data_IF_822103712073
#
_entry.id   IF_822103712073
#
_cell.length_a   1.000
_cell.length_b   1.000
_cell.length_c   1.000
_cell.angle_alpha   90.00
_cell.angle_beta   90.00
_cell.angle_gamma   90.00
#
_symmetry.space_group_name_H-M   'P 1'
#
loop_
_entity.id
_entity.type
_entity.pdbx_description
1 polymer ?
#
# COMPACT_ATOMS: atom_id res chain seq x y z
N UNK A 1 8.44 5.81 11.82
CA UNK A 1 7.76 5.76 13.28
C UNK A 1 6.27 4.84 12.78
N UNK A 2 6.08 4.08 14.20
CA UNK A 2 5.00 3.30 13.88
C UNK A 2 4.21 3.72 15.25
N UNK A 3 2.78 3.39 14.76
CA UNK A 3 1.53 3.74 15.44
C UNK A 3 1.04 2.20 16.02
N UNK A 4 0.25 2.32 17.34
CA UNK A 4 -0.55 1.26 17.86
C UNK A 4 -1.52 1.59 19.08
N UNK A 5 -2.08 0.91 18.87
CA UNK A 5 -3.51 0.94 20.51
C UNK A 5 -4.42 -0.14 20.39
N UNK A 6 -4.96 -0.47 21.03
CA UNK A 6 -5.97 -1.72 21.17
C UNK A 6 -7.94 -0.59 21.30
N UNK A 7 -8.42 -1.62 20.82
CA UNK A 7 -9.49 -0.55 21.00
C UNK A 7 -9.99 0.65 20.67
N UNK A 8 -10.58 1.68 21.51
CA UNK A 8 -10.49 2.64 21.16
C UNK A 8 -9.51 3.62 20.59
N UNK A 9 -8.30 3.31 21.25
CA UNK A 9 -7.34 3.89 20.64
C UNK A 9 -6.56 2.79 19.54
N UNK A 10 -7.08 1.50 18.98
CA UNK A 10 -7.24 0.99 17.69
C UNK A 10 -7.60 1.48 16.94
N UNK A 11 -9.10 2.42 16.81
CA UNK A 11 -9.32 3.21 15.73
C UNK A 11 -8.92 4.13 15.40
N UNK A 12 -8.16 4.86 16.60
CA UNK A 12 -7.28 5.95 16.49
C UNK A 12 -5.76 5.92 16.28
N UNK A 13 -5.09 4.95 16.28
CA UNK A 13 -3.87 4.31 15.68
C UNK A 13 -4.41 3.76 13.71
N UNK A 14 -5.56 3.48 13.86
CA UNK A 14 -5.77 3.26 12.18
C UNK A 14 -5.71 4.87 11.27
N UNK A 15 -6.58 5.17 11.98
CA UNK A 15 -7.58 6.46 11.42
C UNK A 15 -5.62 7.41 11.65
N UNK A 16 -5.09 7.34 12.54
CA UNK A 16 -3.81 7.80 12.18
C UNK A 16 -2.95 7.39 10.76
N UNK A 17 -2.74 6.27 10.87
CA UNK A 17 -2.16 5.24 9.91
C UNK A 17 -3.04 5.24 8.65
N UNK A 18 -4.00 5.73 8.28
CA UNK A 18 -4.93 6.23 6.90
C UNK A 18 -4.30 7.45 6.64
N UNK A 19 -4.53 8.84 7.76
CA UNK A 19 -3.98 9.98 6.68
C UNK A 19 -3.03 10.31 6.94
N UNK A 20 -2.16 9.78 7.68
CA UNK A 20 -0.58 10.23 7.90
C UNK A 20 0.45 9.64 7.27
N UNK A 21 0.67 10.15 6.13
CA UNK A 21 1.70 9.21 5.01
C UNK A 21 3.23 8.67 5.38
N UNK A 22 3.47 9.76 6.69
CA UNK A 22 4.72 9.52 7.43
C UNK A 22 4.94 7.87 8.55
N UNK A 23 3.63 7.70 8.87
CA UNK A 23 3.60 6.33 9.46
C UNK A 23 4.13 5.19 8.98
N UNK A 24 5.07 4.29 9.14
CA UNK A 24 5.67 3.64 8.45
C UNK A 24 4.90 2.02 9.08
N UNK A 25 4.46 2.02 9.58
CA UNK A 25 3.64 0.67 10.08
C UNK A 25 2.76 1.21 11.20
N UNK A 26 1.31 0.88 10.92
CA UNK A 26 0.54 1.00 11.35
C UNK A 26 -0.19 -0.51 12.22
N UNK A 27 -0.40 -0.50 13.53
CA UNK A 27 -1.30 -1.83 14.08
C UNK A 27 -2.10 -1.56 15.19
N UNK A 28 -3.43 -1.30 14.22
CA UNK A 28 -4.41 -1.49 15.21
C UNK A 28 -4.98 -2.93 15.92
N UNK A 29 -4.92 -2.82 17.33
CA UNK A 29 -5.45 -3.91 18.30
C UNK A 29 -7.16 -4.02 18.24
N UNK A 30 -7.69 -4.91 18.24
CA UNK A 30 -9.49 -5.25 18.53
C UNK A 30 -10.06 -3.85 18.12
N UNK A 31 -9.63 -2.86 16.78
CA UNK A 31 -9.95 -1.84 16.86
C UNK A 31 -11.71 -1.42 16.73
N UNK A 32 -12.18 -2.88 16.47
CA UNK A 32 -14.40 -3.07 16.52
C UNK A 32 -14.50 -1.83 15.50
N UNK A 33 -15.81 -1.66 15.58
CA UNK A 33 -16.39 -0.99 14.33
C UNK A 33 -16.18 0.37 14.52
N UNK A 34 -16.21 1.40 14.04
CA UNK A 34 -15.55 2.70 13.53
C UNK A 34 -14.44 2.66 13.05
N UNK A 35 -13.17 1.82 13.70
CA UNK A 35 -11.66 1.34 13.10
C UNK A 35 -12.02 0.48 11.66
N UNK A 36 -11.38 -0.92 11.57
CA UNK A 36 -11.08 -1.96 10.55
C UNK A 36 -11.91 -2.11 9.65
N UNK A 37 -13.54 -2.79 10.76
CA UNK A 37 -14.62 -3.36 10.08
C UNK A 37 -15.08 -2.70 8.61
N UNK A 38 -15.70 -3.79 8.05
CA UNK A 38 -16.22 -2.79 7.02
C UNK A 38 -17.60 -2.32 7.41
N UNK A 39 -17.87 -1.16 7.30
CA UNK A 39 -19.47 -0.69 7.53
C UNK A 39 -20.78 -1.56 7.21
N UNK A 40 -20.71 -2.21 5.67
CA UNK A 40 -21.86 -2.53 5.12
C UNK A 40 -21.65 -4.21 5.80
N UNK A 41 -21.02 -4.75 6.51
CA UNK A 41 -20.90 -6.12 7.41
C UNK A 41 -21.69 -5.76 8.62
N UNK A 42 -21.71 -4.88 9.26
CA UNK A 42 -21.92 -4.61 10.88
C UNK A 42 -23.18 -4.82 10.37
N UNK A 43 -24.02 -4.88 9.85
CA UNK A 43 -25.88 -5.00 10.16
C UNK A 43 -25.80 -6.60 10.15
N UNK A 44 -26.16 -7.08 11.08
CA UNK A 44 -26.40 -8.93 11.24
C UNK A 44 -25.06 -9.78 11.52
N UNK A 45 -24.07 -9.16 11.86
CA UNK A 45 -22.73 -9.56 12.48
C UNK A 45 -22.80 -9.69 14.23
N UNK A 46 -23.42 -9.16 14.73
CA UNK A 46 -23.47 -8.83 16.32
C UNK A 46 -22.80 -7.98 16.49
N UNK A 47 -21.69 -6.74 15.80
CA UNK A 47 -20.99 -6.28 16.22
C UNK A 47 -21.41 -4.97 16.32
N UNK A 48 -20.76 -4.51 17.39
CA UNK A 48 -21.11 -2.76 17.74
C UNK A 48 -22.05 -1.90 16.57
N UNK A 49 -23.47 -1.54 17.22
CA UNK A 49 -23.79 -1.09 15.86
C UNK A 49 -23.15 0.30 15.34
N UNK A 50 -23.59 0.16 13.90
CA UNK A 50 -22.81 2.03 13.25
C UNK A 50 -23.37 3.08 14.10
N UNK A 51 -25.17 3.33 14.64
CA UNK A 51 -24.96 4.04 15.19
C UNK A 51 -24.72 4.33 17.05
N UNK A 52 -24.56 2.84 17.55
CA UNK A 52 -23.85 2.89 18.62
C UNK A 52 -22.06 3.80 18.93
N UNK A 53 -21.86 3.28 17.44
CA UNK A 53 -20.52 3.60 17.52
C UNK A 53 -20.00 4.96 17.21
N UNK A 54 -20.96 5.74 16.64
CA UNK A 54 -21.45 6.86 16.28
C UNK A 54 -21.54 8.07 17.32
N UNK A 55 -22.60 7.60 18.30
CA UNK A 55 -23.09 8.08 19.49
C UNK A 55 -22.33 7.66 20.59
N UNK A 56 -21.43 6.76 20.43
CA UNK A 56 -20.45 6.60 21.78
C UNK A 56 -19.67 7.63 22.24
N UNK A 57 -19.13 8.09 21.40
CA UNK A 57 -17.86 9.52 21.33
C UNK A 57 -17.98 9.84 19.85
N UNK A 58 -16.86 10.81 20.02
CA UNK A 58 -16.83 11.69 18.58
C UNK A 58 -15.82 10.89 17.50
N UNK A 59 -15.45 9.88 17.54
CA UNK A 59 -14.94 9.15 16.43
C UNK A 59 -14.70 9.08 14.92
N UNK A 60 -16.06 9.22 14.35
CA UNK A 60 -16.47 9.56 13.45
C UNK A 60 -17.24 11.11 13.08
N UNK A 61 -16.43 11.78 11.53
CA UNK A 61 -16.84 13.23 11.72
C UNK A 61 -18.68 13.28 11.57
N UNK A 62 -19.15 14.12 12.01
CA UNK A 62 -20.86 14.46 11.69
C UNK A 62 -21.69 13.92 10.27
N UNK A 63 -21.12 13.95 8.81
CA UNK A 63 -21.65 13.42 7.90
C UNK A 63 -21.96 11.80 8.06
N UNK A 64 -21.35 11.02 8.89
CA UNK A 64 -21.43 9.86 8.94
C UNK A 64 -22.72 9.72 9.74
N UNK A 65 -23.46 10.30 10.78
CA UNK A 65 -24.72 10.53 11.14
C UNK A 65 -25.67 9.78 10.58
N UNK A 66 -25.78 10.32 9.12
CA UNK A 66 -26.35 10.02 7.86
C UNK A 66 -26.94 8.53 7.37
N UNK A 67 -25.36 8.15 7.53
CA UNK A 67 -25.36 6.45 6.71
C UNK A 67 -25.32 5.23 8.04
N UNK A 68 -25.79 6.04 9.61
CA UNK A 68 -25.46 4.92 10.43
C UNK A 68 -26.73 3.84 10.65
N UNK A 69 -27.75 4.25 9.81
CA UNK A 69 -28.79 3.07 9.11
C UNK A 69 -28.92 2.95 7.95
N UNK A 70 -27.74 3.03 7.06
CA UNK A 70 -27.97 2.83 5.59
C UNK A 70 -26.44 2.62 5.00
N UNK A 71 -25.63 2.11 5.34
CA UNK A 71 -24.25 1.79 5.26
C UNK A 71 -24.10 1.68 3.74
N UNK A 72 -25.15 0.89 3.11
CA UNK A 72 -25.00 1.18 1.78
C UNK A 72 -24.82 2.08 0.96
N UNK A 73 -25.05 3.13 1.32
CA UNK A 73 -25.37 4.26 0.35
C UNK A 73 -23.73 5.27 1.03
N UNK A 74 -22.85 4.74 1.70
CA UNK A 74 -21.36 5.66 1.70
C UNK A 74 -20.60 5.19 -0.08
N UNK A 75 -20.29 6.22 -0.36
CA UNK A 75 -19.75 5.61 -1.81
C UNK A 75 -18.18 4.76 -0.77
N UNK A 76 -18.03 5.18 0.19
CA UNK A 76 -16.60 4.20 0.43
C UNK A 76 -17.26 3.15 1.66
N UNK A 77 -16.13 2.26 1.65
CA UNK A 77 -16.54 1.40 3.10
C UNK A 77 -14.94 1.27 3.30
N UNK A 78 -14.54 0.51 4.50
CA UNK A 78 -13.85 0.61 5.28
C UNK A 78 -12.08 -0.24 4.72
N UNK A 79 -12.07 -1.75 3.78
CA UNK A 79 -11.50 -1.56 3.06
C UNK A 79 -10.94 -0.73 1.86
N UNK A 80 -11.17 0.42 1.33
CA UNK A 80 -10.43 1.21 0.60
C UNK A 80 -9.60 2.43 2.21
N UNK A 81 -9.92 2.55 3.07
CA UNK A 81 -9.51 2.87 4.38
C UNK A 81 -7.94 2.23 4.21
N UNK A 82 -8.27 0.80 4.75
CA UNK A 82 -7.18 -0.03 4.21
C UNK A 82 -6.38 -0.01 3.56
N UNK A 83 -6.88 0.28 2.44
CA UNK A 83 -5.87 0.60 1.03
C UNK A 83 -5.21 1.64 1.20
N UNK A 84 -5.19 2.90 1.66
CA UNK A 84 -5.15 4.43 1.87
C UNK A 84 -3.49 4.01 2.83
N UNK A 85 -3.40 2.83 3.28
CA UNK A 85 -2.46 2.39 4.42
C UNK A 85 -1.28 2.07 3.34
N UNK A 86 -1.44 1.55 2.26
CA UNK A 86 -0.67 0.89 0.82
C UNK A 86 0.14 2.37 0.23
N UNK A 87 1.53 1.78 -0.13
CA UNK A 87 2.23 0.30 0.53
C UNK A 87 2.79 0.35 1.82
N UNK A 88 2.33 1.30 2.73
CA UNK A 88 3.12 1.41 4.10
C UNK A 88 2.59 0.03 4.79
N UNK A 89 3.55 -0.29 5.67
CA UNK A 89 3.09 -1.63 6.48
C UNK A 89 2.26 -1.51 7.26
N UNK A 90 1.43 -2.51 7.39
CA UNK A 90 0.03 -2.60 8.05
C UNK A 90 -0.14 -3.78 8.78
N UNK A 91 -0.63 -4.27 10.23
CA UNK A 91 -0.38 -5.51 11.27
C UNK A 91 -1.63 -5.08 11.73
N UNK A 92 -2.92 -6.03 11.45
CA UNK A 92 -3.90 -5.56 11.81
C UNK A 92 -4.40 -7.34 12.58
N UNK A 93 -4.34 -7.05 14.31
CA UNK A 93 -4.46 -7.91 15.01
C UNK A 93 -5.98 -7.56 16.09
N UNK A 94 -6.89 -9.11 15.59
CA UNK A 94 -8.32 -9.00 15.74
C UNK A 94 -8.43 -10.18 16.97
N UNK A 95 -9.52 -10.42 17.20
CA UNK A 95 -10.05 -11.46 18.45
C UNK A 95 -11.33 -12.06 17.87
N UNK A 96 -11.46 -12.82 17.53
CA UNK A 96 -12.74 -13.77 17.17
C UNK A 96 -14.23 -14.08 18.09
N UNK A 97 -13.24 -13.75 19.06
CA UNK A 97 -14.32 -14.43 20.39
C UNK A 97 -14.88 -13.22 20.85
N UNK A 98 -14.71 -11.90 20.46
CA UNK A 98 -16.04 -10.95 20.77
C UNK A 98 -16.80 -10.73 19.06
N UNK A 99 -17.49 -10.87 19.62
CA UNK A 99 -18.87 -10.69 18.46
C UNK A 99 -18.95 -9.17 18.06
N UNK A 100 -18.79 -8.15 19.33
CA UNK A 100 -18.94 -6.63 19.58
C UNK A 100 -18.10 -6.14 18.23
N UNK A 101 -16.70 -6.60 18.31
CA UNK A 101 -15.50 -6.40 17.51
C UNK A 101 -15.57 -6.56 16.10
N UNK A 102 -17.15 -7.18 15.62
CA UNK A 102 -17.20 -7.16 14.13
C UNK A 102 -15.50 -7.67 13.14
N UNK A 103 -15.62 -9.23 13.74
CA UNK A 103 -14.15 -9.72 13.44
C UNK A 103 -14.46 -10.33 11.88
N UNK A 104 -16.08 -10.60 11.71
CA UNK A 104 -15.16 -11.25 10.19
C UNK A 104 -15.67 -9.95 9.24
N UNK A 105 -16.39 -8.98 9.93
CA UNK A 105 -16.58 -7.99 8.99
C UNK A 105 -14.68 -6.92 8.78
N UNK A 106 -14.15 -7.12 9.76
CA UNK A 106 -12.71 -6.83 10.20
C UNK A 106 -11.67 -7.53 9.24
N UNK A 107 -11.74 -8.57 8.81
CA UNK A 107 -11.46 -9.51 7.96
C UNK A 107 -11.75 -9.84 6.39
N UNK A 108 -12.99 -9.05 6.54
CA UNK A 108 -13.11 -9.06 5.00
C UNK A 108 -12.69 -7.29 4.59
N UNK A 109 -12.81 -6.19 5.31
CA UNK A 109 -11.83 -5.10 5.44
C UNK A 109 -10.42 -5.32 4.84
N UNK A 110 -9.77 -6.32 5.70
CA UNK A 110 -8.32 -6.62 5.39
C UNK A 110 -8.60 -7.38 4.09
N UNK A 111 -8.87 -8.28 3.63
CA UNK A 111 -8.47 -8.68 2.34
C UNK A 111 -9.06 -8.12 1.28
N UNK A 112 -9.91 -7.10 1.13
CA UNK A 112 -10.37 -6.21 0.19
C UNK A 112 -9.17 -5.51 -0.01
N UNK A 113 -8.71 -4.69 1.15
CA UNK A 113 -7.78 -3.72 1.17
C UNK A 113 -6.71 -4.72 0.60
N UNK A 114 -6.08 -5.75 0.72
CA UNK A 114 -5.08 -6.71 0.40
C UNK A 114 -4.62 -6.67 -1.11
N UNK A 115 -5.59 -6.40 -1.71
CA UNK A 115 -6.21 -6.44 -3.14
C UNK A 115 -5.52 -5.13 -3.96
N UNK A 116 -5.69 -4.26 -3.07
CA UNK A 116 -4.73 -2.92 -3.41
C UNK A 116 -3.28 -3.06 -3.47
N UNK A 117 -2.98 -3.56 -1.92
CA UNK A 117 -1.42 -4.03 -1.79
C UNK A 117 -0.82 -4.78 -2.76
N UNK A 118 -2.01 -6.18 -2.83
CA UNK A 118 -1.75 -6.94 -4.27
C UNK A 118 -1.17 -6.11 -5.95
N UNK A 119 -2.34 -5.14 -6.20
CA UNK A 119 -2.01 -4.34 -7.59
C UNK A 119 -1.13 -3.42 -7.36
N UNK A 120 -0.75 -3.14 -6.62
CA UNK A 120 0.55 -2.29 -6.11
C UNK A 120 2.15 -2.96 -5.85
N UNK A 121 2.05 -4.38 -5.99
CA UNK A 121 3.18 -4.85 -5.83
C UNK A 121 4.20 -5.06 -4.62
N UNK A 122 3.01 -4.59 -3.41
CA UNK A 122 3.40 -4.94 -2.08
C UNK A 122 2.60 -5.67 -1.20
N UNK A 123 1.73 -6.68 -1.84
CA UNK A 123 1.07 -7.40 -1.73
C UNK A 123 2.01 -8.16 0.67
N UNK A 124 3.42 -8.19 0.43
CA UNK A 124 3.84 -8.80 1.20
C UNK A 124 3.72 -7.14 2.58
N UNK A 125 3.18 -6.57 2.47
CA UNK A 125 3.38 -5.18 3.67
C UNK A 125 2.22 -4.97 4.39
N UNK A 126 1.03 -6.18 3.84
CA UNK A 126 -0.40 -6.61 4.68
C UNK A 126 -0.44 -7.23 5.55
N UNK A 127 -0.49 -7.47 7.04
CA UNK A 127 -0.57 -8.69 8.33
C UNK A 127 -1.85 -8.44 8.69
N UNK A 128 -2.73 -9.75 8.91
CA UNK A 128 -4.43 -9.64 9.52
C UNK A 128 -3.88 -10.92 10.30
N UNK A 129 -4.45 -11.13 11.77
CA UNK A 129 -4.05 -12.10 12.54
C UNK A 129 -5.11 -12.15 13.32
N UNK A 130 -6.52 -13.15 13.60
CA UNK A 130 -7.12 -13.17 14.31
C UNK A 130 -7.59 -14.66 14.56
N UNK A 131 -6.92 -15.74 14.26
CA UNK A 131 -6.57 -16.69 14.82
C UNK A 131 -5.76 -16.82 16.33
N UNK A 132 -6.84 -16.96 16.65
CA UNK A 132 -5.61 -16.64 18.44
C UNK A 132 -6.79 -17.53 19.45
N UNK A 133 -5.68 -18.10 20.65
CA UNK A 133 -6.53 -18.66 21.44
C UNK A 133 -7.03 -17.80 22.66
N UNK A 134 -7.05 -16.92 23.02
CA UNK A 134 -7.04 -16.23 24.36
C UNK A 134 -8.06 -14.64 23.80
N UNK A 135 -9.17 -15.24 24.02
CA UNK A 135 -10.62 -14.06 24.18
C UNK A 135 -10.34 -13.12 24.76
N UNK A 136 -9.67 -13.04 25.66
CA UNK A 136 -9.93 -11.68 26.38
C UNK A 136 -9.72 -10.40 25.35
N UNK A 137 -10.14 -9.45 25.78
CA UNK A 137 -9.65 -8.12 24.95
C UNK A 137 -8.97 -7.51 25.59
N UNK A 138 -7.74 -6.81 24.44
CA UNK A 138 -7.07 -6.31 24.25
C UNK A 138 -5.35 -6.88 25.17
N UNK A 139 -5.64 -8.43 25.00
CA UNK A 139 -4.46 -9.65 25.75
C UNK A 139 -3.48 -9.49 24.86
N UNK A 140 -1.92 -9.57 25.38
CA UNK A 140 -1.05 -9.83 24.63
C UNK A 140 -1.16 -11.09 24.40
N UNK A 141 -0.62 -11.71 23.02
CA UNK A 141 -1.05 -12.62 22.51
C UNK A 141 0.24 -13.48 21.94
N UNK A 142 0.49 -14.82 22.07
CA UNK A 142 2.09 -15.51 22.05
C UNK A 142 1.78 -15.35 20.28
N UNK A 143 0.60 -15.23 19.47
CA UNK A 143 0.85 -15.80 17.82
C UNK A 143 1.04 -14.41 17.54
N UNK A 144 0.74 -13.59 17.94
CA UNK A 144 1.01 -12.18 17.49
C UNK A 144 2.57 -11.46 17.60
N UNK A 145 3.43 -12.40 18.31
CA UNK A 145 4.68 -12.11 18.85
C UNK A 145 5.72 -11.95 17.30
N UNK A 146 5.58 -13.05 16.74
CA UNK A 146 6.40 -13.79 15.37
C UNK A 146 5.73 -12.41 14.40
N UNK A 147 5.05 -12.73 14.05
CA UNK A 147 4.44 -11.02 13.02
C UNK A 147 4.62 -9.85 13.33
N UNK A 148 4.49 -9.74 14.70
CA UNK A 148 4.81 -8.31 15.19
C UNK A 148 6.16 -8.08 14.89
N UNK A 149 7.59 -9.01 15.37
CA UNK A 149 8.89 -8.56 15.49
C UNK A 149 8.92 -8.59 13.77
N UNK A 150 8.58 -9.40 12.67
CA UNK A 150 8.93 -9.19 11.45
C UNK A 150 8.46 -8.17 10.77
N UNK A 151 7.20 -7.57 11.17
CA UNK A 151 6.96 -6.31 10.69
C UNK A 151 7.53 -4.97 11.42
N UNK A 152 8.01 -4.96 12.83
CA UNK A 152 9.09 -3.91 13.00
C UNK A 152 10.19 -4.30 12.33
N UNK A 153 11.28 -5.61 12.03
CA UNK A 153 12.36 -5.38 11.37
C UNK A 153 11.74 -5.03 9.94
N UNK A 154 11.31 -5.09 9.30
CA UNK A 154 10.62 -4.68 8.04
C UNK A 154 10.50 -3.49 7.65
N UNK A 155 9.67 -3.28 8.66
CA UNK A 155 9.08 -1.38 8.26
C UNK A 155 9.93 -0.46 9.15
N UNK A 156 10.40 -0.95 10.25
CA UNK A 156 10.99 0.29 11.16
C UNK A 156 12.13 0.24 11.25
N UNK A 157 12.97 -1.06 11.33
CA UNK A 157 14.19 -1.10 11.22
C UNK A 157 15.34 -1.30 9.78
N UNK A 158 14.44 -1.74 9.47
CA UNK A 158 14.63 -2.06 8.12
C UNK A 158 15.81 -3.05 7.83
N UNK A 159 15.56 -4.12 8.62
CA UNK A 159 16.76 -5.37 8.65
C UNK A 159 15.96 -6.98 8.58
N UNK A 160 14.26 -6.48 7.85
CA UNK A 160 13.87 -7.59 7.28
C UNK A 160 13.01 -7.82 6.29
N UNK A 161 12.88 -8.52 5.45
CA UNK A 161 12.29 -8.58 4.17
C UNK A 161 10.59 -9.70 4.55
N UNK A 162 10.58 -10.28 5.31
CA UNK A 162 9.23 -11.50 5.55
C UNK A 162 8.20 -10.81 5.58
N UNK A 163 7.27 -11.88 4.75
CA UNK A 163 6.20 -11.65 3.92
C UNK A 163 4.84 -11.58 4.97
N UNK A 164 4.13 -10.59 4.92
CA UNK A 164 3.19 -10.20 5.70
C UNK A 164 2.01 -11.40 5.72
N UNK A 165 1.23 -11.68 6.62
CA UNK A 165 0.54 -13.14 6.82
C UNK A 165 -1.17 -12.88 6.61
N UNK A 166 -2.23 -12.88 5.82
CA UNK A 166 -3.12 -13.02 6.64
C UNK A 166 -3.70 -14.55 7.01
N UNK A 167 -3.80 -14.25 8.28
CA UNK A 167 -4.08 -15.45 9.21
C UNK A 167 -5.98 -15.07 9.66
N UNK A 168 -7.00 -15.78 9.34
CA UNK A 168 -7.99 -15.35 9.80
C UNK A 168 -8.30 -17.10 10.70
N UNK A 169 -9.15 -16.28 12.02
CA UNK A 169 -9.88 -18.27 12.74
C UNK A 169 -10.93 -18.30 11.90
N UNK A 170 -11.49 -19.75 12.45
CA UNK A 170 -12.51 -20.18 11.48
C UNK A 170 -13.60 -19.64 12.32
N UNK A 171 -13.44 -19.83 13.45
CA UNK A 171 -14.68 -18.52 14.37
C UNK A 171 -15.26 -17.82 13.49
N UNK A 172 -14.64 -16.96 12.60
CA UNK A 172 -15.08 -15.55 12.50
C UNK A 172 -14.79 -15.01 10.63
N UNK A 173 -14.63 -16.17 10.13
CA UNK A 173 -13.99 -16.16 8.48
C UNK A 173 -15.10 -15.37 7.54
N UNK A 174 -14.36 -14.26 7.67
CA UNK A 174 -14.83 -13.11 6.47
C UNK A 174 -14.51 -13.55 5.27
N UNK A 175 -15.70 -13.79 3.84
CA UNK A 175 -15.53 -14.46 2.65
C UNK A 175 -14.78 -13.12 1.66
N UNK A 176 -14.30 -12.71 1.49
CA UNK A 176 -13.94 -11.32 0.42
C UNK A 176 -15.33 -11.71 -1.16
N UNK A 177 -15.07 -12.85 -1.61
CA UNK A 177 -15.91 -13.32 -2.81
C UNK A 177 -17.60 -13.01 -2.82
N UNK A 178 -17.87 -12.72 -1.18
CA UNK A 178 -19.36 -12.67 -1.14
C UNK A 178 -19.37 -10.81 -0.93
N UNK A 179 -18.15 -10.63 -0.93
CA UNK A 179 -18.95 -8.42 -0.79
C UNK A 179 -17.85 -8.38 -2.09
N UNK A 180 -17.33 -8.76 -3.32
CA UNK A 180 -16.26 -8.34 -4.14
C UNK A 180 -16.98 -8.75 -5.07
N UNK A 181 -17.24 -7.72 -6.34
CA UNK A 181 -17.52 -8.00 -7.70
C UNK A 181 -16.10 -7.80 -8.95
N UNK A 182 -15.29 -6.72 -8.29
CA UNK A 182 -13.98 -6.41 -9.21
C UNK A 182 -13.22 -6.95 -8.85
N UNK A 183 -12.60 -7.37 -10.52
CA UNK A 183 -11.17 -8.42 -10.29
C UNK A 183 -10.19 -7.30 -9.75
N UNK A 184 -8.76 -7.81 -9.46
CA UNK A 184 -7.49 -7.34 -9.14
C UNK A 184 -6.76 -6.66 -10.06
N UNK A 185 -6.67 -5.25 -10.25
CA UNK A 185 -6.12 -4.54 -11.47
C UNK A 185 -4.55 -5.02 -11.53
N UNK A 186 -4.58 -5.54 -12.65
CA UNK A 186 -2.47 -4.92 -12.89
C UNK A 186 -2.32 -3.95 -13.04
N UNK A 187 -1.97 -3.09 -12.04
CA UNK A 187 -1.33 -1.33 -11.97
C UNK A 187 -0.45 -1.07 -13.70
N UNK A 188 -0.24 -0.44 -14.43
CA UNK A 188 0.56 -0.65 -15.19
C UNK A 188 1.40 0.55 -15.28
N UNK A 189 1.28 1.20 -13.84
CA UNK A 189 2.16 2.61 -13.57
C UNK A 189 2.27 2.89 -12.17
N UNK A 190 3.17 0.99 -12.12
CA UNK A 190 4.14 0.94 -10.35
C UNK A 190 5.49 -0.08 -11.49
N UNK A 191 6.61 0.32 -10.44
CA UNK A 191 7.44 -0.52 -10.80
C UNK A 191 7.65 -2.07 -10.57
N UNK A 192 7.17 -2.78 -11.00
CA UNK A 192 7.06 -4.57 -10.87
C UNK A 192 8.63 -4.69 -11.48
N UNK A 193 9.98 -4.39 -11.89
CA UNK A 193 11.04 -4.72 -12.24
C UNK A 193 11.45 -5.20 -10.80
N UNK A 194 11.77 -6.38 -10.11
CA UNK A 194 12.39 -6.24 -8.45
C UNK A 194 13.94 -6.41 -9.01
N UNK A 195 15.08 -5.76 -8.43
CA UNK A 195 16.38 -5.48 -9.00
C UNK A 195 16.79 -6.67 -9.06
N UNK A 196 17.93 -6.04 -9.81
CA UNK A 196 18.35 -7.52 -10.86
C UNK A 196 19.34 -8.09 -9.89
N UNK A 197 19.52 -9.22 -9.80
CA UNK A 197 20.32 -10.09 -8.74
C UNK A 197 21.54 -9.68 -9.80
N UNK A 198 22.04 -8.77 -9.62
CA UNK A 198 23.53 -8.41 -10.71
C UNK A 198 24.35 -6.94 -10.01
N UNK A 199 25.24 -6.31 -9.95
CA UNK A 199 26.04 -5.19 -9.47
C UNK A 199 25.25 -4.10 -10.27
N UNK A 200 24.17 -4.45 -11.05
CA UNK A 200 23.97 -3.12 -11.94
C UNK A 200 22.84 -2.06 -11.28
N UNK A 201 22.35 -1.17 -11.86
CA UNK A 201 21.03 -0.64 -11.87
C UNK A 201 19.61 -1.25 -12.46
N UNK A 202 18.42 -0.57 -11.29
CA UNK A 202 16.82 -0.95 -12.41
C UNK A 202 16.71 0.70 -12.64
N UNK A 203 15.52 0.97 -13.65
CA UNK A 203 14.94 1.75 -14.05
C UNK A 203 13.36 1.37 -14.30
N UNK A 204 12.72 2.35 -13.36
CA UNK A 204 11.01 2.44 -13.90
C UNK A 204 10.38 3.33 -14.11
N UNK A 205 9.71 3.49 -15.04
CA UNK A 205 9.08 4.59 -15.36
C UNK A 205 7.69 4.61 -15.32
N UNK A 206 6.99 5.48 -14.93
CA UNK A 206 5.58 6.07 -14.07
C UNK A 206 5.25 7.63 -15.10
N UNK A 207 4.64 7.00 -16.08
CA UNK A 207 3.24 8.33 -16.96
C UNK A 207 2.38 8.49 -16.78
N UNK A 208 2.07 9.65 -16.97
CA UNK A 208 0.22 10.73 -16.84
C UNK A 208 0.56 11.25 -18.25
N UNK A 209 -0.34 10.67 -18.46
CA UNK A 209 -0.81 10.71 -19.63
C UNK A 209 -2.17 11.17 -20.16
N UNK A 210 -2.22 12.65 -21.14
CA UNK A 210 -3.53 13.38 -21.91
C UNK A 210 -3.14 13.40 -23.34
N UNK A 211 -4.62 13.73 -23.49
CA UNK A 211 -4.92 13.69 -25.01
C UNK A 211 -3.71 14.53 -25.71
N UNK A 212 -2.31 13.28 -26.34
CA UNK A 212 -1.74 13.98 -27.50
C UNK A 212 -0.47 14.39 -26.57
N UNK A 213 0.11 14.21 -25.41
CA UNK A 213 1.17 13.83 -24.56
C UNK A 213 0.87 13.35 -23.26
N UNK A 214 2.16 13.52 -22.46
CA UNK A 214 2.59 12.95 -21.69
C UNK A 214 3.54 13.26 -20.89
N UNK A 215 3.83 12.89 -19.42
CA UNK A 215 4.86 12.93 -18.70
C UNK A 215 5.37 11.87 -17.93
N UNK A 216 6.50 11.44 -18.46
CA UNK A 216 7.24 10.37 -17.96
C UNK A 216 8.19 10.68 -16.67
N UNK A 217 7.98 9.84 -15.19
CA UNK A 217 9.02 10.03 -14.56
C UNK A 217 9.60 8.52 -14.16
N UNK A 218 11.01 8.67 -14.54
CA UNK A 218 11.80 7.45 -14.54
C UNK A 218 12.47 7.57 -13.06
N UNK A 219 12.50 6.71 -12.17
CA UNK A 219 13.01 6.27 -11.34
C UNK A 219 14.17 4.98 -11.33
N UNK A 220 15.40 5.61 -10.65
CA UNK A 220 16.93 4.50 -10.97
C UNK A 220 17.12 4.22 -9.78
N UNK A 221 17.10 2.87 -9.51
CA UNK A 221 17.14 2.19 -8.37
C UNK A 221 18.67 1.53 -8.21
N UNK A 222 19.53 1.59 -7.67
CA UNK A 222 21.38 1.14 -7.42
C UNK A 222 20.65 -0.54 -6.64
N UNK A 223 21.46 -1.51 -7.54
CA UNK A 223 21.20 -2.94 -6.76
C UNK A 223 21.81 -2.74 -5.43
N UNK A 224 22.40 -4.15 -5.64
CA UNK A 224 23.47 -4.34 -4.21
C UNK A 224 24.75 -3.93 -3.59
N UNK A 225 25.28 -3.36 -4.68
CA UNK A 225 26.35 -2.39 -4.97
C UNK A 225 25.89 -0.32 -5.06
N UNK A 226 26.58 0.06 -4.47
CA UNK A 226 26.48 1.87 -5.04
C UNK A 226 27.19 1.60 -6.35
N UNK A 227 26.36 3.06 -7.21
CA UNK A 227 26.39 3.38 -8.04
C UNK A 227 27.05 4.62 -8.36
N UNK A 228 28.25 5.06 -9.16
CA UNK A 228 28.78 7.10 -9.40
C UNK A 228 28.13 7.26 -10.70
N UNK A 229 27.08 6.56 -11.68
CA UNK A 229 26.61 7.16 -12.43
C UNK A 229 25.86 5.96 -13.30
N UNK A 230 24.88 6.60 -14.24
CA UNK A 230 23.72 5.77 -14.42
C UNK A 230 23.52 5.66 -15.79
N UNK A 231 23.10 5.25 -16.82
CA UNK A 231 22.41 5.17 -18.06
C UNK A 231 21.21 4.22 -17.87
N UNK A 232 20.27 5.39 -18.50
CA UNK A 232 18.87 4.54 -18.91
C UNK A 232 18.46 4.35 -20.32
N UNK A 233 18.69 3.22 -21.08
CA UNK A 233 18.15 3.06 -22.09
C UNK A 233 16.23 2.82 -22.50
N UNK A 234 16.28 4.02 -23.17
CA UNK A 234 14.50 3.95 -23.13
C UNK A 234 13.81 3.66 -25.05
N UNK A 235 13.31 2.80 -25.47
CA UNK A 235 12.44 2.98 -26.67
C UNK A 235 11.28 3.58 -26.27
N UNK A 236 11.20 4.65 -27.56
CA UNK A 236 9.81 5.41 -27.13
C UNK A 236 8.67 4.70 -28.25
N UNK A 237 7.70 4.43 -28.08
CA UNK A 237 6.62 4.19 -28.81
C UNK A 237 6.54 5.22 -30.04
N UNK A 238 5.95 4.75 -31.35
CA UNK A 238 6.01 4.95 -32.30
C UNK A 238 5.41 6.29 -32.81
N UNK A 239 5.48 7.27 -33.03
CA UNK A 239 5.09 8.65 -32.99
C UNK A 239 5.35 9.32 -31.93
N UNK A 240 5.72 8.62 -30.79
CA UNK A 240 6.22 9.70 -29.77
C UNK A 240 7.54 10.19 -29.65
N UNK A 241 7.67 11.45 -29.16
CA UNK A 241 8.83 12.50 -29.12
C UNK A 241 8.94 13.17 -27.90
N UNK A 242 10.16 13.09 -27.06
CA UNK A 242 10.68 14.13 -26.58
C UNK A 242 10.62 15.85 -26.25
N UNK A 243 10.03 16.22 -25.52
CA UNK A 243 9.85 18.00 -25.62
C UNK A 243 10.78 18.59 -24.61
N UNK A 244 10.68 18.31 -23.50
CA UNK A 244 11.82 18.76 -22.23
C UNK A 244 12.27 17.34 -21.33
N UNK A 245 13.29 17.85 -20.86
CA UNK A 245 13.76 16.63 -19.72
C UNK A 245 14.38 17.64 -18.76
N UNK A 246 14.03 17.15 -17.56
CA UNK A 246 15.10 17.47 -16.25
C UNK A 246 15.91 16.17 -15.75
N UNK A 247 16.64 16.33 -14.98
CA UNK A 247 17.49 15.46 -13.85
C UNK A 247 18.04 14.79 -14.72
N UNK A 248 18.45 15.08 -15.93
CA UNK A 248 19.05 13.90 -16.98
C UNK A 248 19.80 14.65 -18.19
N UNK A 249 20.52 14.03 -18.66
CA UNK A 249 21.34 14.41 -20.24
C UNK A 249 20.28 13.11 -21.14
N UNK A 250 20.25 13.53 -22.51
CA UNK A 250 18.96 12.54 -23.46
C UNK A 250 20.29 12.74 -24.60
N UNK A 251 20.32 11.13 -25.50
CA UNK A 251 21.37 11.12 -26.62
C UNK A 251 19.92 11.70 -27.90
N UNK A 252 19.22 11.85 -27.64
CA UNK A 252 17.83 12.64 -28.27
C UNK A 252 16.70 12.35 -28.47
N UNK A 253 15.66 12.58 -29.19
CA UNK A 253 13.75 13.08 -28.72
C UNK A 253 13.17 12.15 -29.40
N UNK A 254 13.06 10.79 -30.26
CA UNK A 254 12.89 9.97 -30.90
C UNK A 254 12.66 8.50 -30.62
N UNK A 255 12.73 7.15 -30.75
CA UNK A 255 12.74 6.45 -30.99
C UNK A 255 13.57 5.70 -29.77
N UNK A 256 14.84 5.20 -30.19
CA UNK A 256 16.01 4.81 -28.59
C UNK A 256 16.88 6.11 -28.18
N UNK A 257 16.29 6.10 -27.14
CA UNK A 257 17.39 7.40 -26.27
C UNK A 257 18.02 6.80 -25.12
N UNK A 258 18.69 7.35 -25.02
CA UNK A 258 19.83 7.29 -23.67
C UNK A 258 19.59 8.56 -22.73
N UNK A 259 19.09 8.20 -21.71
CA UNK A 259 19.70 9.22 -20.61
C UNK A 259 20.80 9.15 -19.12
N UNK A 260 21.30 9.71 -19.52
CA UNK A 260 22.34 9.87 -18.26
C UNK A 260 22.27 10.93 -17.31
N UNK A 261 22.92 10.57 -16.04
CA UNK A 261 22.68 11.20 -14.94
C UNK A 261 23.46 12.71 -15.01
N UNK A 262 22.86 13.96 -14.08
CA UNK A 262 23.80 14.55 -14.25
C UNK A 262 25.02 14.96 -13.07
N UNK A 263 25.11 16.20 -12.90
CA UNK A 263 26.38 16.06 -11.77
C UNK A 263 26.05 15.79 -10.07
N UNK A 264 25.09 15.94 -10.12
CA UNK A 264 23.87 15.61 -8.38
C UNK A 264 23.54 14.41 -8.46
N UNK A 265 23.09 13.83 -9.19
CA UNK A 265 22.21 12.35 -9.16
C UNK A 265 23.17 11.22 -9.91
N UNK A 266 24.24 11.02 -9.88
CA UNK A 266 25.07 10.11 -10.67
C UNK A 266 25.31 9.25 -8.99
N UNK A 267 25.48 9.73 -8.33
CA UNK A 267 25.87 8.74 -6.97
C UNK A 267 24.65 8.23 -6.37
N UNK A 268 23.97 7.05 -6.56
CA UNK A 268 23.20 6.59 -5.63
C UNK A 268 23.50 5.32 -5.11
N UNK A 269 23.63 5.43 -3.54
CA UNK A 269 24.07 4.16 -2.55
C UNK A 269 23.40 3.08 -3.34
N UNK A 270 23.85 1.66 -1.97
CA UNK A 270 23.01 0.49 -2.77
C UNK A 270 21.70 0.40 -1.90
N UNK A 271 20.64 0.09 -2.60
CA UNK A 271 18.89 -0.19 -2.36
C UNK A 271 18.51 0.97 -2.51
N UNK A 272 19.22 2.18 -2.88
CA UNK A 272 18.60 3.58 -2.70
C UNK A 272 18.35 4.04 -4.30
N UNK A 273 17.44 5.04 -4.13
CA UNK A 273 17.00 5.88 -5.88
C UNK A 273 16.84 7.58 -6.05
N UNK A 274 17.51 7.70 -7.32
CA UNK A 274 17.01 9.00 -7.83
C UNK A 274 15.98 8.91 -8.97
N UNK A 275 15.91 10.28 -9.24
CA UNK A 275 14.83 10.60 -10.28
C UNK A 275 14.99 11.36 -11.21
N UNK A 276 14.66 10.97 -12.39
CA UNK A 276 14.39 12.00 -13.15
C UNK A 276 13.43 12.11 -13.93
N UNK A 277 12.48 13.23 -15.34
CA UNK A 277 11.84 13.27 -15.92
C UNK A 277 11.81 13.81 -17.19
N UNK A 278 10.70 13.37 -18.05
CA UNK A 278 10.49 14.34 -19.25
C UNK A 278 9.21 14.47 -19.94
N UNK A 279 8.82 15.51 -20.29
CA UNK A 279 7.80 15.60 -21.51
C UNK A 279 7.78 14.89 -22.89
N UNK A 280 6.75 14.53 -22.82
CA UNK A 280 6.72 14.02 -24.09
C UNK A 280 5.17 14.30 -25.22
N UNK A 281 5.06 14.04 -26.38
CA UNK A 281 3.95 13.94 -27.47
C UNK A 281 3.79 12.19 -28.13
N UNK A 282 2.45 12.67 -28.13
CA UNK A 282 1.90 10.94 -28.67
C UNK A 282 1.33 10.37 -27.48
N UNK A 283 1.95 8.95 -27.50
CA UNK A 283 1.74 7.75 -26.04
C UNK A 283 2.99 7.61 -25.68
N UNK A 284 2.96 7.82 -24.09
CA UNK A 284 3.72 7.06 -23.35
C UNK A 284 3.95 5.44 -22.61
N UNK A 285 2.76 5.07 -23.17
CA UNK A 285 2.15 3.63 -22.26
C UNK A 285 3.01 2.66 -23.53
N UNK A 286 3.54 1.47 -22.54
CA UNK A 286 4.13 0.44 -22.87
C UNK A 286 6.32 0.53 -23.06
N UNK A 287 6.49 1.62 -22.08
CA UNK A 287 7.85 2.08 -22.35
C UNK A 287 8.54 1.19 -21.29
N UNK A 288 9.36 -0.31 -21.59
CA UNK A 288 10.11 -0.23 -21.20
C UNK A 288 11.39 -0.03 -20.64
N UNK A 289 12.25 0.72 -19.29
CA UNK A 289 13.68 1.48 -18.95
C UNK A 289 14.61 0.34 -18.97
N UNK A 290 15.73 -0.28 -19.11
CA UNK A 290 16.92 -0.69 -18.98
C UNK A 290 18.01 0.19 -18.34
N UNK A 291 18.77 -0.31 -17.42
CA UNK A 291 19.35 0.52 -16.84
C UNK A 291 20.50 -0.28 -16.77
N UNK A 292 21.93 0.59 -17.00
CA UNK A 292 23.83 -0.01 -16.32
C UNK A 292 24.13 0.93 -15.93
N UNK A 293 24.83 0.31 -14.82
CA UNK A 293 25.49 1.33 -14.19
C UNK A 293 26.97 2.18 -14.56
N UNK A 294 27.52 2.92 -14.59
CA UNK A 294 28.32 4.07 -15.21
C UNK A 294 29.69 4.29 -14.57
#
# INVERSE_FOLDING_TARGET
MGVTGCSRYGKGAFAIGVFDQRIALTMPIESGSAGVPIFRGIPGEGAQSLSSAYGEQPWLGDAFGSFTSSPNRLPVDTHEMVAMVAPRGLFIMDNPHIANLGPRSASVAALGGAEVYKALGAGDNITYWSDVQDGSHCANRSEWRTPLQNNIRKFLLKTGNEPGVIRISSRALGRLADWRDWPTPVLSDGPTTPPPAGGDCAAAVSVNQWTGGFVATVRVTAGAAPVTGWTVTMTLPAGAGITSVWSANRSGDTGTVRFTNVAYNGAVAAGQSTEFGYQGTGTGAGMVPTCSAA
#
